data_IF_416095032598
#
_entry.id   IF_416095032598
#
_cell.length_a   1.000
_cell.length_b   1.000
_cell.length_c   1.000
_cell.angle_alpha   90.00
_cell.angle_beta   90.00
_cell.angle_gamma   90.00
#
_symmetry.space_group_name_H-M   'P 1'
#
loop_
_entity.id
_entity.type
_entity.pdbx_description
1 polymer ?
#
# COMPACT_ATOMS: atom_id res chain seq x y z
N UNK A 1 -0.21 -21.42 11.25
CA UNK A 1 0.45 -22.28 12.34
C UNK A 1 0.22 -23.56 12.37
N UNK A 2 -1.28 -24.12 12.94
CA UNK A 2 -1.79 -24.94 13.21
C UNK A 2 -1.93 -26.06 11.81
N UNK A 3 -1.81 -25.07 10.77
CA UNK A 3 -1.59 -25.92 9.42
C UNK A 3 -0.70 -26.46 8.97
N UNK A 4 0.38 -25.83 9.42
CA UNK A 4 1.58 -26.19 9.30
C UNK A 4 2.56 -27.71 10.36
N UNK A 5 1.92 -27.47 11.51
CA UNK A 5 2.07 -28.71 12.20
C UNK A 5 1.17 -30.14 12.15
N UNK A 6 0.14 -29.95 11.62
CA UNK A 6 -1.00 -30.83 11.22
C UNK A 6 -0.52 -31.77 9.80
N UNK A 7 0.20 -31.20 8.99
CA UNK A 7 -0.15 -31.56 7.88
C UNK A 7 1.28 -31.28 7.06
N UNK A 8 2.05 -32.36 6.30
CA UNK A 8 3.25 -32.30 5.41
C UNK A 8 2.58 -31.14 4.25
N UNK A 9 2.96 -30.05 4.53
CA UNK A 9 2.46 -29.43 3.27
C UNK A 9 3.32 -27.64 3.42
N UNK A 10 3.20 -26.80 2.60
CA UNK A 10 3.93 -25.57 2.85
C UNK A 10 2.37 -24.65 2.70
N UNK A 11 2.83 -23.17 2.87
CA UNK A 11 2.27 -21.74 3.02
C UNK A 11 3.17 -21.04 1.93
N UNK A 12 2.27 -20.31 0.94
CA UNK A 12 2.17 -19.38 0.11
C UNK A 12 2.30 -17.76 1.12
N UNK A 13 2.74 -16.88 1.14
CA UNK A 13 2.25 -15.57 0.99
C UNK A 13 2.41 -14.78 -0.30
N UNK A 14 1.27 -14.14 -0.36
CA UNK A 14 1.64 -13.57 -1.89
C UNK A 14 1.65 -11.54 -1.36
N UNK A 15 2.43 -10.80 -1.69
CA UNK A 15 2.49 -9.78 -0.85
C UNK A 15 2.58 -8.44 -2.50
N UNK A 16 1.59 -7.29 -2.00
CA UNK A 16 1.87 -6.68 -3.19
C UNK A 16 3.40 -5.99 -3.81
N UNK A 17 4.11 -6.18 -2.78
CA UNK A 17 5.52 -4.91 -3.16
C UNK A 17 6.87 -5.87 -2.44
N UNK A 18 8.21 -5.29 -2.32
CA UNK A 18 9.00 -6.14 -1.98
C UNK A 18 8.94 -5.62 -0.35
N UNK A 19 8.50 -4.39 -0.25
CA UNK A 19 8.61 -3.74 0.97
C UNK A 19 7.60 -4.90 2.04
N UNK A 20 6.29 -4.76 1.40
CA UNK A 20 5.82 -6.00 2.23
C UNK A 20 6.05 -7.31 2.52
N UNK A 21 7.22 -7.68 1.76
CA UNK A 21 7.51 -9.02 1.62
C UNK A 21 8.61 -9.22 2.81
N UNK A 22 9.58 -7.72 3.11
CA UNK A 22 10.27 -7.40 3.64
C UNK A 22 9.66 -7.92 5.49
N UNK A 23 8.93 -6.93 5.71
CA UNK A 23 7.46 -6.74 6.75
C UNK A 23 7.34 -7.50 7.31
N UNK A 24 6.69 -8.32 6.21
CA UNK A 24 6.09 -9.86 6.38
C UNK A 24 7.06 -10.68 7.07
N UNK A 25 8.72 -10.99 6.46
CA UNK A 25 9.91 -12.24 6.75
C UNK A 25 10.17 -11.73 7.80
N UNK A 26 10.56 -10.68 8.18
CA UNK A 26 11.26 -9.91 9.26
C UNK A 26 10.07 -10.36 10.84
N UNK A 27 8.88 -10.32 10.88
CA UNK A 27 8.09 -10.68 11.59
C UNK A 27 7.43 -11.98 12.05
N UNK A 28 7.65 -12.80 10.82
CA UNK A 28 7.36 -14.11 10.97
C UNK A 28 8.70 -14.98 11.03
N UNK A 29 10.09 -14.35 10.78
CA UNK A 29 11.02 -14.54 11.43
C UNK A 29 11.17 -15.17 12.69
N UNK A 30 10.89 -13.89 13.51
CA UNK A 30 11.37 -13.58 14.81
C UNK A 30 9.64 -14.54 15.77
N UNK A 31 8.79 -15.19 15.04
CA UNK A 31 7.58 -16.03 15.66
C UNK A 31 8.15 -17.36 15.29
N UNK A 32 9.02 -17.50 14.07
CA UNK A 32 9.20 -18.88 13.32
C UNK A 32 10.44 -19.46 14.73
N UNK A 33 11.15 -18.83 14.86
CA UNK A 33 12.32 -19.34 15.97
C UNK A 33 12.12 -20.15 17.29
N UNK A 34 10.83 -20.27 17.62
CA UNK A 34 10.12 -20.62 18.40
C UNK A 34 9.41 -22.44 17.81
N UNK A 35 9.24 -22.60 16.47
CA UNK A 35 8.48 -23.30 16.19
C UNK A 35 8.36 -24.20 15.25
N UNK A 36 10.15 -24.09 14.84
CA UNK A 36 10.69 -24.89 13.65
C UNK A 36 10.21 -24.73 12.55
N UNK A 37 9.90 -23.56 12.13
CA UNK A 37 9.36 -23.10 11.18
C UNK A 37 9.91 -22.20 9.90
N UNK A 38 10.41 -23.32 8.87
CA UNK A 38 11.61 -21.69 8.03
C UNK A 38 11.05 -20.84 7.23
N UNK A 39 11.37 -20.11 7.14
CA UNK A 39 10.65 -18.62 6.32
C UNK A 39 11.62 -18.35 5.38
N UNK A 40 11.70 -18.42 4.07
CA UNK A 40 11.86 -18.09 2.74
C UNK A 40 11.51 -16.96 1.89
N UNK A 41 12.00 -16.09 1.93
CA UNK A 41 11.78 -14.65 1.07
C UNK A 41 13.22 -14.52 0.08
N UNK A 42 12.59 -13.51 -0.68
CA UNK A 42 13.73 -12.50 -1.66
C UNK A 42 14.30 -13.56 -2.17
N UNK A 43 15.64 -13.44 -2.18
CA UNK A 43 16.56 -14.32 -2.44
C UNK A 43 16.95 -15.47 -2.26
N UNK A 44 16.28 -15.91 -1.78
CA UNK A 44 16.03 -17.69 -0.59
C UNK A 44 15.24 -18.41 -1.68
N UNK A 45 14.42 -17.87 -2.30
CA UNK A 45 13.50 -17.95 -3.06
C UNK A 45 13.81 -18.23 -4.76
N UNK A 46 14.18 -19.26 -4.95
CA UNK A 46 14.93 -19.53 -6.34
C UNK A 46 13.77 -20.04 -7.44
N UNK A 47 12.91 -20.80 -6.92
CA UNK A 47 11.74 -21.36 -7.63
C UNK A 47 10.81 -21.14 -6.52
N UNK A 48 9.83 -20.09 -7.46
CA UNK A 48 8.52 -19.72 -6.47
C UNK A 48 7.88 -21.37 -6.16
N UNK A 49 7.06 -21.96 -7.30
CA UNK A 49 5.93 -22.93 -7.12
C UNK A 49 6.46 -23.85 -6.35
N UNK A 50 7.91 -24.09 -6.54
CA UNK A 50 8.19 -25.76 -6.36
C UNK A 50 8.44 -26.15 -5.10
N UNK A 51 7.98 -27.41 -4.73
CA UNK A 51 7.56 -27.84 -2.96
C UNK A 51 8.93 -27.73 -2.44
N UNK A 52 8.89 -26.62 -1.68
CA UNK A 52 10.10 -26.86 -0.34
C UNK A 52 10.32 -27.99 0.92
N UNK A 53 10.79 -27.62 1.62
CA UNK A 53 10.77 -28.80 2.59
C UNK A 53 9.39 -28.18 3.58
N UNK A 54 9.16 -29.43 4.02
CA UNK A 54 7.98 -29.88 5.15
C UNK A 54 8.00 -28.14 6.29
N UNK A 55 7.11 -27.50 6.25
CA UNK A 55 6.85 -26.42 7.36
C UNK A 55 7.49 -25.54 7.39
N UNK A 56 7.28 -25.33 5.69
CA UNK A 56 8.21 -23.86 4.84
C UNK A 56 6.71 -22.69 4.85
N UNK A 57 6.86 -21.76 4.75
CA UNK A 57 6.57 -20.55 4.55
C UNK A 57 7.58 -20.21 3.76
N UNK A 58 6.79 -19.37 2.48
CA UNK A 58 7.50 -18.61 1.26
C UNK A 58 6.61 -17.60 0.67
N UNK A 59 7.45 -16.23 1.22
CA UNK A 59 6.88 -14.72 0.82
C UNK A 59 7.14 -14.15 -0.56
N UNK A 60 6.39 -14.17 -1.21
CA UNK A 60 7.11 -13.51 -2.88
C UNK A 60 5.85 -12.26 -3.19
N UNK A 61 6.30 -11.44 -4.30
CA UNK A 61 5.77 -10.54 -4.58
C UNK A 61 5.04 -11.31 -5.93
N UNK A 62 3.49 -10.32 -5.60
CA UNK A 62 2.65 -10.93 -6.91
C UNK A 62 3.53 -10.90 -8.28
N UNK A 63 4.51 -10.18 -8.89
CA UNK A 63 5.74 -10.14 -9.88
C UNK A 63 6.64 -11.32 -9.96
N UNK A 64 6.57 -11.54 -8.71
CA UNK A 64 7.57 -12.87 -8.83
C UNK A 64 6.57 -14.09 -9.13
N UNK A 65 5.49 -14.26 -8.82
CA UNK A 65 4.89 -15.56 -8.53
C UNK A 65 4.24 -15.14 -10.27
N UNK A 66 3.68 -14.09 -10.69
CA UNK A 66 3.42 -13.81 -12.21
C UNK A 66 4.72 -14.63 -13.10
N UNK A 67 5.46 -14.27 -13.11
CA UNK A 67 6.91 -14.37 -13.76
C UNK A 67 6.92 -15.93 -13.92
N UNK A 68 6.74 -16.76 -12.89
CA UNK A 68 6.07 -18.15 -13.19
C UNK A 68 5.31 -18.72 -14.12
N UNK A 69 4.54 -18.14 -14.23
CA UNK A 69 3.36 -18.44 -14.96
C UNK A 69 3.55 -17.68 -16.52
N UNK A 70 4.86 -17.11 -16.81
CA UNK A 70 5.33 -16.55 -18.21
C UNK A 70 4.93 -17.34 -19.42
N UNK A 71 5.11 -18.65 -19.35
CA UNK A 71 5.52 -19.70 -20.33
C UNK A 71 4.55 -21.26 -20.12
N UNK A 72 3.96 -21.29 -18.97
CA UNK A 72 3.37 -22.65 -18.42
C UNK A 72 2.74 -22.25 -17.55
N UNK A 73 1.45 -22.96 -16.91
CA UNK A 73 0.68 -23.43 -15.90
C UNK A 73 1.49 -24.52 -15.25
N UNK A 74 2.10 -24.20 -14.48
CA UNK A 74 3.17 -25.29 -13.58
C UNK A 74 1.93 -26.22 -12.90
N UNK A 75 2.46 -27.89 -12.47
CA UNK A 75 1.81 -28.47 -11.23
C UNK A 75 2.17 -27.85 -9.76
N UNK A 76 1.50 -27.78 -9.21
CA UNK A 76 1.38 -27.33 -7.51
C UNK A 76 0.87 -28.76 -6.88
N UNK A 77 2.34 -28.80 -6.16
CA UNK A 77 2.50 -30.04 -5.17
C UNK A 77 2.56 -29.45 -3.50
N UNK A 78 1.63 -30.02 -2.58
CA UNK A 78 1.85 -30.15 -1.65
C UNK A 78 1.71 -28.64 -1.08
N UNK A 79 1.06 -27.73 -1.58
CA UNK A 79 0.46 -26.17 -0.77
C UNK A 79 -0.70 -26.63 -0.58
N UNK A 80 -0.46 -26.06 0.53
CA UNK A 80 -2.16 -26.45 1.71
C UNK A 80 -2.44 -25.15 2.19
N UNK A 81 -1.94 -23.91 1.37
CA UNK A 81 -2.77 -22.05 2.15
C UNK A 81 -1.93 -21.33 1.22
N UNK A 82 -2.44 -20.52 0.37
CA UNK A 82 -2.49 -19.10 -0.07
C UNK A 82 -2.72 -18.03 0.38
N UNK A 83 -1.96 -17.32 1.14
CA UNK A 83 -2.38 -15.95 2.04
C UNK A 83 -1.65 -14.84 1.24
N UNK A 84 -2.68 -13.65 0.65
CA UNK A 84 -3.06 -12.64 -0.22
C UNK A 84 -3.46 -11.68 0.90
N UNK A 85 -1.95 -11.00 0.85
CA UNK A 85 -1.73 -10.03 1.98
C UNK A 85 -1.83 -8.33 0.96
N UNK A 86 -2.54 -7.58 1.47
CA UNK A 86 -2.59 -6.38 1.11
C UNK A 86 -3.86 -6.25 0.10
N UNK A 87 -4.49 -7.30 -0.10
CA UNK A 87 -6.05 -7.13 -1.25
C UNK A 87 -6.42 -5.82 -1.34
N UNK A 88 -6.38 -4.65 -0.63
CA UNK A 88 -6.72 -3.48 -1.29
C UNK A 88 -6.04 -2.91 -2.23
N UNK A 89 -4.68 -3.30 -2.29
CA UNK A 89 -3.81 -2.93 -3.63
C UNK A 89 -3.44 -3.98 -4.81
N UNK A 90 -4.85 -4.47 -4.95
CA UNK A 90 -4.71 -5.34 -6.17
C UNK A 90 -4.76 -4.70 -7.42
N UNK A 91 -3.64 -4.80 -8.19
CA UNK A 91 -3.24 -4.33 -9.06
C UNK A 91 -3.52 -5.22 -10.39
N UNK A 92 -3.28 -5.14 -11.60
CA UNK A 92 -3.18 -5.80 -12.62
C UNK A 92 -2.60 -7.48 -12.57
N UNK A 93 -1.27 -6.89 -11.89
CA UNK A 93 -0.58 -8.06 -11.87
C UNK A 93 -0.40 -8.92 -10.40
N UNK A 94 -1.47 -8.30 -9.61
CA UNK A 94 -1.51 -9.23 -8.42
C UNK A 94 -2.79 -9.89 -8.53
N UNK A 95 -3.87 -9.34 -9.78
CA UNK A 95 -4.94 -9.78 -9.84
C UNK A 95 -4.79 -10.85 -10.82
N UNK A 96 -3.72 -10.86 -11.94
CA UNK A 96 -3.53 -12.10 -13.00
C UNK A 96 -2.85 -13.44 -11.72
N UNK A 97 -1.92 -12.33 -11.51
CA UNK A 97 -1.01 -14.04 -10.19
C UNK A 97 -1.34 -14.69 -9.82
N UNK A 98 -2.66 -14.40 -9.08
CA UNK A 98 -3.58 -15.01 -7.99
C UNK A 98 -4.51 -15.79 -8.79
N UNK A 99 -4.85 -15.02 -9.90
CA UNK A 99 -5.85 -16.16 -10.68
C UNK A 99 -5.26 -17.21 -11.21
N UNK A 100 -3.78 -16.87 -11.79
CA UNK A 100 -3.38 -18.42 -12.60
C UNK A 100 -2.94 -19.35 -11.44
N UNK A 101 -2.77 -18.32 -10.29
CA UNK A 101 -2.75 -19.61 -8.72
C UNK A 101 -3.67 -20.35 -9.07
N UNK A 102 -4.63 -19.59 -8.75
CA UNK A 102 -5.54 -20.41 -8.51
C UNK A 102 -6.06 -21.54 -9.57
N UNK A 103 -6.30 -21.33 -10.53
CA UNK A 103 -6.14 -22.24 -12.03
C UNK A 103 -5.08 -23.55 -11.74
N UNK A 104 -3.77 -22.71 -11.23
CA UNK A 104 -3.10 -24.16 -10.99
C UNK A 104 -3.59 -24.82 -10.12
N UNK A 105 -3.93 -24.74 -9.16
CA UNK A 105 -4.24 -25.30 -7.69
C UNK A 105 -5.95 -25.94 -7.74
N UNK A 106 -6.77 -25.64 -8.71
CA UNK A 106 -7.93 -25.96 -9.24
C UNK A 106 -8.34 -27.80 -8.55
N UNK A 107 -7.04 -28.52 -8.67
CA UNK A 107 -7.64 -30.14 -8.96
C UNK A 107 -6.71 -30.22 -6.83
N UNK A 108 -6.46 -29.47 -6.08
CA UNK A 108 -5.58 -29.70 -5.08
C UNK A 108 -6.29 -29.27 -3.69
N UNK A 109 -6.50 -29.48 -2.42
CA UNK A 109 -7.11 -29.17 -1.36
C UNK A 109 -6.24 -27.62 -1.37
N UNK A 110 -6.04 -26.99 -1.60
CA UNK A 110 -5.45 -25.76 -0.95
C UNK A 110 -6.39 -24.54 -0.98
N UNK A 111 -6.61 -24.04 0.26
CA UNK A 111 -7.11 -23.00 0.48
C UNK A 111 -6.80 -21.38 0.10
N UNK A 112 -7.02 -20.59 -0.11
CA UNK A 112 -7.07 -18.94 -0.42
C UNK A 112 -7.54 -18.24 1.18
N UNK A 113 -6.67 -17.90 1.89
CA UNK A 113 -6.88 -16.70 2.89
C UNK A 113 -6.69 -14.98 2.41
N UNK A 114 -7.66 -13.92 2.30
CA UNK A 114 -7.34 -12.76 2.15
C UNK A 114 -7.17 -11.68 3.36
N UNK A 115 -6.51 -10.71 3.89
CA UNK A 115 -6.21 -10.00 4.14
C UNK A 115 -5.94 -8.64 3.83
N UNK A 116 -6.79 -7.94 3.87
CA UNK A 116 -7.17 -6.80 3.10
C UNK A 116 -7.39 -5.42 4.48
N UNK A 117 -7.36 -4.16 3.73
CA UNK A 117 -8.04 -2.88 4.59
C UNK A 117 -9.78 -3.21 4.67
N UNK A 118 -10.17 -2.36 5.11
CA UNK A 118 -11.74 -2.16 4.92
C UNK A 118 -11.97 -2.12 4.01
N UNK A 119 -12.98 -3.23 3.07
CA UNK A 119 -13.63 -3.02 1.58
C UNK A 119 -15.20 -2.78 2.10
N UNK A 120 -15.78 -2.17 0.49
CA UNK A 120 -17.12 -1.59 0.52
C UNK A 120 -17.50 -2.87 0.64
N UNK A 121 -17.02 -4.05 0.05
CA UNK A 121 -17.97 -5.36 -0.57
C UNK A 121 -16.92 -6.40 -0.78
N UNK A 122 -16.82 -7.56 0.47
CA UNK A 122 -15.86 -8.26 -0.42
C UNK A 122 -16.74 -9.76 -0.95
N UNK A 123 -17.70 -9.74 -1.35
CA UNK A 123 -18.80 -10.43 -1.96
C UNK A 123 -17.84 -11.10 -3.35
N UNK A 124 -17.57 -10.44 -4.66
CA UNK A 124 -17.57 -10.94 -5.15
C UNK A 124 -15.61 -11.03 -5.32
N UNK A 125 -14.97 -10.56 -4.01
CA UNK A 125 -13.41 -11.42 -3.71
C UNK A 125 -13.58 -12.91 -3.15
N UNK A 126 -15.04 -13.08 -2.64
CA UNK A 126 -15.17 -14.38 -1.56
C UNK A 126 -15.32 -15.36 -3.16
N UNK A 127 -16.17 -14.84 -4.17
CA UNK A 127 -16.66 -16.11 -5.28
C UNK A 127 -15.34 -15.89 -6.44
N UNK A 128 -14.29 -14.95 -6.73
CA UNK A 128 -13.36 -15.04 -6.96
C UNK A 128 -12.35 -16.40 -6.54
N UNK A 129 -12.61 -16.07 -4.97
CA UNK A 129 -11.09 -17.26 -4.76
C UNK A 129 -11.87 -18.55 -3.74
N UNK A 130 -13.38 -19.03 -4.17
CA UNK A 130 -14.35 -19.59 -3.48
C UNK A 130 -14.09 -19.64 -2.26
N UNK A 131 -14.29 -18.77 -1.45
CA UNK A 131 -14.07 -18.45 0.05
C UNK A 131 -16.13 -18.27 0.58
N UNK A 132 -16.65 -19.66 1.03
CA UNK A 132 -17.77 -19.76 1.33
C UNK A 132 -18.26 -18.60 2.44
N UNK A 133 -19.44 -18.58 3.00
CA UNK A 133 -20.14 -17.36 3.56
C UNK A 133 -19.31 -17.30 5.20
N UNK A 134 -19.15 -18.52 5.55
CA UNK A 134 -18.74 -18.78 6.89
C UNK A 134 -17.45 -18.16 7.21
N UNK A 135 -16.38 -18.15 6.08
CA UNK A 135 -15.11 -17.94 6.07
C UNK A 135 -14.57 -16.65 5.94
N UNK A 136 -15.91 -15.53 5.63
CA UNK A 136 -16.18 -14.03 5.73
C UNK A 136 -16.01 -13.19 6.34
N UNK A 137 -15.10 -12.71 7.40
CA UNK A 137 -15.31 -11.59 8.15
C UNK A 137 -15.09 -10.28 7.40
N UNK A 138 -15.61 -9.21 7.96
CA UNK A 138 -15.65 -7.59 6.97
C UNK A 138 -15.69 -6.97 8.54
N UNK A 139 -14.37 -6.08 8.52
CA UNK A 139 -14.17 -5.10 9.39
C UNK A 139 -14.55 -3.72 9.02
N UNK A 140 -16.07 -2.94 9.19
CA UNK A 140 -15.43 -1.56 9.06
C UNK A 140 -14.96 -0.38 9.09
N UNK A 141 -14.35 0.32 8.47
CA UNK A 141 -13.09 1.47 9.38
C UNK A 141 -13.43 1.93 10.86
N UNK A 142 -14.75 1.67 11.63
CA UNK A 142 -15.40 2.18 12.63
C UNK A 142 -15.11 1.04 13.82
N UNK A 143 -15.02 -0.44 13.13
CA UNK A 143 -14.80 -1.36 13.84
C UNK A 143 -12.94 -1.98 14.35
N UNK A 144 -12.33 -0.30 14.91
CA UNK A 144 -11.01 -0.59 15.12
C UNK A 144 -10.99 -1.07 16.31
N UNK A 145 -9.92 -1.90 16.65
CA UNK A 145 -9.75 -1.94 18.18
C UNK A 145 -9.31 -0.38 18.72
N UNK A 146 -8.44 0.09 18.08
CA UNK A 146 -8.18 1.45 18.61
C UNK A 146 -9.01 2.61 18.12
N UNK A 147 -9.54 3.91 18.91
CA UNK A 147 -10.41 4.58 18.26
C UNK A 147 -9.45 5.74 17.67
N UNK A 148 -9.94 6.14 16.50
CA UNK A 148 -9.81 7.25 15.62
C UNK A 148 -10.39 8.49 15.35
N UNK A 149 -9.69 9.52 15.64
CA UNK A 149 -10.68 10.61 15.98
C UNK A 149 -9.95 11.26 14.18
N UNK A 150 -11.00 11.82 13.30
CA UNK A 150 -10.55 12.01 11.98
C UNK A 150 -10.97 13.68 11.59
N UNK A 151 -10.47 14.43 11.47
CA UNK A 151 -10.75 15.57 11.40
C UNK A 151 -10.11 16.20 9.82
N UNK A 152 -11.49 16.47 9.14
CA UNK A 152 -11.33 16.85 7.93
C UNK A 152 -11.43 18.47 7.85
N UNK A 153 -10.23 19.35 6.90
CA UNK A 153 -10.14 20.49 6.79
C UNK A 153 -10.14 20.94 5.16
N UNK A 154 -10.90 21.38 4.51
CA UNK A 154 -11.38 22.30 3.53
C UNK A 154 -10.37 23.27 3.01
N UNK A 155 -10.23 23.36 1.73
CA UNK A 155 -8.93 24.42 0.65
C UNK A 155 -9.80 24.57 0.07
N UNK A 156 -9.93 26.07 -1.05
CA UNK A 156 -10.25 26.78 -2.18
C UNK A 156 -9.50 26.83 -2.63
N UNK A 157 -8.11 27.01 -2.28
CA UNK A 157 -6.87 27.59 -3.25
C UNK A 157 -6.53 26.46 -4.22
N UNK A 158 -6.24 26.57 -5.54
CA UNK A 158 -5.71 25.47 -6.08
C UNK A 158 -4.31 24.90 -5.93
N UNK A 159 -3.76 23.72 -6.53
CA UNK A 159 -2.73 22.87 -5.96
C UNK A 159 -1.81 24.18 -6.74
N UNK A 160 -0.80 24.50 -5.37
CA UNK A 160 0.41 25.46 -5.76
C UNK A 160 0.94 25.71 -4.71
N UNK A 161 2.10 26.42 -4.71
CA UNK A 161 2.85 26.62 -3.11
C UNK A 161 1.93 27.53 -2.35
N UNK A 162 1.23 28.07 -2.84
CA UNK A 162 -0.19 29.08 -1.68
C UNK A 162 -0.71 27.86 -0.66
N UNK A 163 -1.11 27.22 -1.56
CA UNK A 163 -1.62 26.14 -0.90
C UNK A 163 -0.94 25.60 0.12
N UNK A 164 0.12 24.97 0.08
CA UNK A 164 0.80 23.90 1.22
C UNK A 164 1.34 25.28 2.69
N UNK A 165 1.13 26.48 1.94
CA UNK A 165 1.74 27.77 3.30
C UNK A 165 0.42 27.89 3.69
N UNK A 166 -0.62 28.22 3.37
CA UNK A 166 -1.92 28.23 3.82
C UNK A 166 -2.67 26.98 4.53
N UNK A 167 -1.45 25.95 4.58
CA UNK A 167 -1.64 24.45 5.33
C UNK A 167 -1.04 24.19 6.40
N UNK A 168 0.37 25.12 6.48
CA UNK A 168 1.77 24.69 7.27
C UNK A 168 1.08 25.67 8.91
N UNK A 169 -0.17 26.46 8.70
CA UNK A 169 -0.84 26.82 10.13
C UNK A 169 -1.56 25.47 10.73
N UNK A 170 -2.48 24.89 10.20
CA UNK A 170 -3.49 23.86 10.58
C UNK A 170 -2.57 22.89 10.91
N UNK A 171 -1.89 22.45 10.25
CA UNK A 171 -0.87 21.14 10.25
C UNK A 171 0.10 21.38 11.68
N UNK A 172 0.80 22.47 11.76
CA UNK A 172 1.06 23.16 13.20
C UNK A 172 0.49 22.54 14.07
N UNK A 173 -1.14 23.75 14.29
CA UNK A 173 -2.16 23.52 15.25
C UNK A 173 -2.33 21.81 15.91
N UNK A 174 -2.63 20.98 14.37
CA UNK A 174 -2.64 19.80 15.09
C UNK A 174 -1.90 18.59 15.15
N UNK A 175 -0.39 19.17 15.41
CA UNK A 175 0.50 18.71 16.17
C UNK A 175 0.90 19.06 17.57
N UNK A 176 0.39 20.38 17.75
CA UNK A 176 0.21 21.12 19.19
C UNK A 176 -0.81 20.55 19.91
N UNK A 177 -2.07 20.19 19.42
CA UNK A 177 -3.29 19.37 20.25
C UNK A 177 -3.04 18.11 20.10
N UNK A 178 -2.04 17.27 19.94
CA UNK A 178 -2.01 16.24 20.26
C UNK A 178 -1.46 16.30 21.79
N UNK A 179 -1.43 15.19 22.19
CA UNK A 179 -0.84 15.37 23.67
C UNK A 179 0.62 15.66 23.76
N UNK A 180 1.27 16.50 24.90
CA UNK A 180 2.16 16.70 25.14
C UNK A 180 3.49 15.94 24.79
N UNK A 181 4.55 15.65 23.88
CA UNK A 181 5.52 14.88 23.37
C UNK A 181 5.07 13.82 22.47
N UNK A 182 3.41 13.82 22.02
CA UNK A 182 3.38 12.95 20.62
C UNK A 182 4.44 13.46 19.54
N UNK A 183 4.68 12.32 18.61
CA UNK A 183 4.92 12.24 17.23
C UNK A 183 3.91 11.99 16.39
N UNK A 184 4.24 13.04 14.92
CA UNK A 184 3.66 13.18 14.28
C UNK A 184 4.08 12.48 12.74
N UNK A 185 3.49 12.11 12.13
CA UNK A 185 3.58 12.03 10.21
C UNK A 185 3.00 13.44 9.93
N UNK A 186 4.03 13.72 8.78
CA UNK A 186 2.88 14.65 8.07
C UNK A 186 3.36 14.08 6.39
N UNK A 187 2.40 13.92 5.46
CA UNK A 187 2.33 13.31 4.39
C UNK A 187 2.24 14.35 3.43
N UNK A 188 3.33 14.37 2.43
CA UNK A 188 3.23 15.77 1.42
C UNK A 188 3.01 15.04 0.08
N UNK A 189 3.13 15.96 -0.65
CA UNK A 189 2.54 15.32 -2.27
C UNK A 189 3.86 14.91 -3.20
N UNK A 190 5.05 14.95 -2.33
CA UNK A 190 6.08 14.77 -3.40
C UNK A 190 7.66 15.07 -2.17
N UNK A 191 8.60 14.50 -2.39
CA UNK A 191 10.49 14.90 -2.11
C UNK A 191 10.58 15.83 -2.20
N UNK A 192 10.34 16.60 -3.04
CA UNK A 192 10.81 17.74 -4.02
C UNK A 192 10.30 19.47 -2.76
N UNK A 193 9.51 19.06 -2.27
CA UNK A 193 8.71 19.90 -1.38
C UNK A 193 8.84 19.26 0.04
N UNK A 194 9.37 18.97 0.47
CA UNK A 194 10.12 17.98 2.04
C UNK A 194 10.57 19.26 2.44
N UNK A 195 11.56 19.95 1.93
CA UNK A 195 12.27 21.22 3.04
C UNK A 195 11.54 22.13 3.01
N UNK A 196 10.35 22.62 2.28
CA UNK A 196 9.87 24.46 1.95
C UNK A 196 8.79 23.65 3.08
N UNK A 197 8.02 22.89 3.09
CA UNK A 197 6.87 22.27 4.21
C UNK A 197 7.31 22.73 5.50
N UNK A 198 8.48 21.79 5.23
CA UNK A 198 9.39 21.62 6.47
C UNK A 198 9.58 22.81 7.21
N UNK A 199 10.52 23.91 6.60
CA UNK A 199 10.78 25.19 6.97
C UNK A 199 9.42 26.31 6.95
N UNK A 200 8.33 25.90 6.37
CA UNK A 200 6.84 26.67 6.38
C UNK A 200 6.59 26.08 7.83
N UNK A 201 6.13 24.66 8.55
CA UNK A 201 5.74 24.47 9.63
C UNK A 201 6.89 24.70 10.70
N UNK A 202 8.07 25.04 11.11
CA UNK A 202 9.43 25.38 11.85
C UNK A 202 9.22 26.96 12.14
N UNK A 203 8.80 27.79 11.05
CA UNK A 203 8.13 29.20 10.98
C UNK A 203 7.09 29.29 11.92
N UNK A 204 5.85 28.15 11.14
CA UNK A 204 5.08 28.70 11.97
C UNK A 204 5.13 28.07 13.52
N UNK A 205 5.45 26.65 14.24
CA UNK A 205 6.29 27.30 15.23
C UNK A 205 6.98 27.94 16.06
N UNK A 206 8.09 28.89 15.39
CA UNK A 206 8.60 29.78 16.48
C UNK A 206 8.13 31.01 16.34
N UNK A 207 6.78 31.26 15.51
CA UNK A 207 5.53 32.35 15.51
C UNK A 207 4.65 32.06 16.59
N UNK A 208 4.24 31.26 16.19
CA UNK A 208 3.03 30.89 17.66
C UNK A 208 3.37 30.15 19.08
N UNK A 209 4.88 29.82 19.34
CA UNK A 209 5.36 29.34 20.58
C UNK A 209 6.40 29.52 20.91
N UNK A 210 7.12 31.05 20.30
CA UNK A 210 8.03 31.68 20.62
C UNK A 210 9.12 31.04 20.77
N UNK A 211 9.71 29.59 20.58
CA UNK A 211 10.92 28.95 20.84
C UNK A 211 11.97 29.13 19.45
N UNK A 212 12.90 29.03 20.20
CA UNK A 212 13.76 28.72 19.01
C UNK A 212 14.53 27.48 18.79
N UNK A 213 13.65 26.23 19.43
CA UNK A 213 13.77 25.19 19.64
C UNK A 213 13.04 24.15 18.64
N UNK A 214 12.07 24.97 18.12
CA UNK A 214 11.09 24.26 17.08
C UNK A 214 9.96 23.13 17.65
N UNK A 215 10.40 21.84 17.41
CA UNK A 215 9.78 20.71 17.52
C UNK A 215 10.42 19.89 18.28
N UNK A 216 11.50 20.01 18.76
CA UNK A 216 12.22 19.34 19.83
C UNK A 216 11.60 19.55 21.54
N UNK A 217 10.92 18.13 21.86
CA UNK A 217 10.76 18.30 23.31
C UNK A 217 11.30 18.64 24.37
N UNK A 218 10.88 19.53 25.39
CA UNK A 218 11.76 20.34 26.63
C UNK A 218 12.25 18.75 27.68
N UNK A 219 12.05 18.32 27.38
CA UNK A 219 12.75 17.01 28.11
C UNK A 219 13.89 16.46 27.80
N UNK A 220 14.00 16.46 26.38
CA UNK A 220 15.57 16.58 25.36
C UNK A 220 16.40 17.40 25.39
N UNK A 221 17.64 17.34 25.73
CA UNK A 221 18.62 18.51 26.34
C UNK A 221 19.39 18.03 24.51
N UNK A 222 19.77 19.79 24.59
CA UNK A 222 21.14 20.02 23.49
C UNK A 222 21.87 19.27 23.04
N UNK A 223 22.79 18.62 24.40
CA UNK A 223 23.85 17.30 23.78
C UNK A 223 23.41 16.00 23.31
N UNK A 224 21.91 15.69 23.51
CA UNK A 224 21.41 14.39 23.01
C UNK A 224 21.50 15.16 21.22
N UNK A 225 20.85 16.34 20.91
CA UNK A 225 20.87 16.71 19.81
C UNK A 225 21.90 16.52 18.95
N UNK A 226 23.03 16.96 19.65
CA UNK A 226 24.55 17.50 19.25
C UNK A 226 24.42 15.87 19.02
N UNK A 227 25.07 14.86 19.97
CA UNK A 227 25.48 13.96 19.53
C UNK A 227 24.77 13.29 18.15
N UNK A 228 23.66 13.41 17.91
CA UNK A 228 22.67 12.73 16.65
C UNK A 228 23.15 13.31 15.44
N UNK A 229 23.30 14.88 15.71
CA UNK A 229 23.74 15.96 14.73
C UNK A 229 24.99 15.63 14.23
N UNK A 230 26.03 14.99 14.95
CA UNK A 230 27.19 14.84 14.67
C UNK A 230 27.45 13.74 13.32
N UNK A 231 26.32 12.49 13.77
CA UNK A 231 26.71 11.26 12.98
C UNK A 231 25.61 11.65 11.92
N UNK A 232 25.46 12.64 11.71
CA UNK A 232 24.78 12.49 10.16
C UNK A 232 26.01 13.09 8.68
N UNK A 233 25.24 12.54 7.67
CA UNK A 233 26.08 12.70 6.30
C UNK A 233 26.08 13.46 5.45
N UNK A 234 24.70 14.51 5.32
CA UNK A 234 24.16 15.54 4.20
C UNK A 234 23.59 16.31 5.78
N UNK A 235 24.88 17.52 5.80
CA UNK A 235 24.86 17.99 6.55
C UNK A 235 23.70 19.48 6.49
N UNK A 236 22.91 19.46 5.80
CA UNK A 236 21.83 20.29 4.84
C UNK A 236 20.75 19.76 5.40
N UNK A 237 20.78 18.73 6.35
CA UNK A 237 19.19 18.18 7.11
C UNK A 237 19.27 18.74 8.52
N UNK A 238 20.75 19.53 9.11
CA UNK A 238 20.67 19.45 10.42
C UNK A 238 20.11 20.69 10.76
N UNK A 239 19.79 21.91 9.27
CA UNK A 239 18.76 22.84 9.64
C UNK A 239 17.09 22.62 10.02
N UNK A 240 17.30 20.85 10.02
CA UNK A 240 15.71 20.89 9.95
C UNK A 240 15.71 19.80 11.25
N UNK A 241 16.62 18.91 11.39
CA UNK A 241 16.67 17.67 12.59
C UNK A 241 16.80 18.74 14.08
N UNK A 242 17.36 19.65 14.13
CA UNK A 242 17.93 20.19 15.42
C UNK A 242 16.69 20.91 15.70
N UNK A 243 15.69 21.08 14.43
CA UNK A 243 14.26 21.85 14.82
C UNK A 243 13.24 21.11 15.23
N UNK A 244 13.75 19.66 15.02
CA UNK A 244 12.76 18.35 15.60
C UNK A 244 11.93 17.64 14.17
N UNK A 245 12.30 18.11 13.26
CA UNK A 245 11.91 17.67 11.74
C UNK A 245 12.59 16.52 11.29
N UNK A 246 12.31 15.48 10.79
CA UNK A 246 12.80 14.61 10.01
C UNK A 246 12.43 14.31 8.98
N UNK A 247 12.72 13.30 7.70
CA UNK A 247 12.17 13.76 6.79
C UNK A 247 12.35 11.62 6.08
N UNK A 248 11.30 11.28 6.04
CA UNK A 248 11.50 9.53 5.29
C UNK A 248 11.15 9.59 3.69
N UNK A 249 12.72 8.96 2.62
CA UNK A 249 12.15 8.83 1.47
C UNK A 249 13.38 8.19 0.62
N UNK A 250 13.41 7.82 -0.38
CA UNK A 250 14.23 7.14 -1.01
C UNK A 250 15.85 7.59 -1.03
N UNK A 251 15.83 8.92 -1.10
CA UNK A 251 16.13 9.80 -1.94
C UNK A 251 17.27 10.62 -0.93
N UNK A 252 16.82 10.37 0.26
CA UNK A 252 18.31 10.35 1.38
C UNK A 252 18.95 9.59 1.52
N UNK A 253 19.93 9.52 2.08
CA UNK A 253 21.05 8.22 2.47
C UNK A 253 20.68 7.22 3.45
N UNK A 254 20.56 5.91 2.81
CA UNK A 254 20.52 5.21 3.96
C UNK A 254 20.68 5.09 5.68
N UNK A 255 22.25 5.75 6.01
CA UNK A 255 22.62 5.82 7.02
C UNK A 255 21.66 6.78 7.59
N UNK A 256 21.42 8.15 7.14
CA UNK A 256 20.94 9.25 7.67
C UNK A 256 19.19 8.95 8.03
N UNK A 257 18.66 8.33 6.78
CA UNK A 257 17.35 7.84 7.32
C UNK A 257 17.01 7.03 8.51
N UNK A 258 17.80 6.18 8.34
CA UNK A 258 18.03 5.19 9.65
C UNK A 258 18.36 6.32 11.44
N UNK A 259 18.73 7.22 10.89
CA UNK A 259 19.40 7.66 12.44
C UNK A 259 17.86 8.84 12.51
N UNK A 260 17.38 9.49 11.44
CA UNK A 260 16.00 9.63 11.39
C UNK A 260 15.11 9.13 12.31
N UNK A 261 14.69 7.62 11.88
CA UNK A 261 13.54 6.92 12.44
C UNK A 261 14.01 6.94 13.65
N UNK A 262 15.34 5.74 14.11
CA UNK A 262 15.58 6.16 15.61
C UNK A 262 15.53 7.78 16.44
N UNK A 263 15.21 8.47 15.95
CA UNK A 263 15.34 9.91 16.47
C UNK A 263 13.74 9.99 17.28
N UNK A 264 13.31 9.81 15.96
CA UNK A 264 11.62 9.78 15.86
C UNK A 264 11.38 8.79 16.80
N UNK A 265 11.56 7.65 16.90
CA UNK A 265 11.00 6.37 17.88
C UNK A 265 11.55 6.52 19.09
N UNK A 266 12.60 7.38 19.44
CA UNK A 266 13.25 7.40 20.69
C UNK A 266 12.74 9.07 21.07
N UNK A 267 11.81 9.38 20.01
CA UNK A 267 10.99 10.94 21.04
C UNK A 267 12.30 12.34 21.02
N UNK A 268 13.54 11.70 19.99
CA UNK A 268 14.40 13.37 19.87
C UNK A 268 13.58 14.24 19.48
N UNK A 269 13.21 13.89 17.94
CA UNK A 269 12.25 14.51 16.95
C UNK A 269 10.73 14.25 16.97
N UNK A 270 10.04 15.05 17.22
CA UNK A 270 8.33 14.93 17.19
C UNK A 270 7.78 14.86 15.76
N UNK A 271 8.37 15.25 14.46
CA UNK A 271 7.79 15.41 13.47
C UNK A 271 8.65 14.71 12.53
N UNK A 272 8.15 13.73 11.53
CA UNK A 272 8.54 13.16 10.23
C UNK A 272 7.77 13.52 9.16
N UNK A 273 8.29 14.25 8.24
CA UNK A 273 7.87 14.44 7.01
C UNK A 273 8.04 13.34 5.93
N UNK A 274 6.79 12.84 5.41
CA UNK A 274 7.08 11.54 4.21
C UNK A 274 6.01 11.84 3.42
N UNK A 275 6.91 11.90 2.03
CA UNK A 275 6.28 11.69 0.59
C UNK A 275 5.19 10.36 0.37
N UNK A 276 3.98 10.91 -0.06
CA UNK A 276 3.13 10.42 -0.68
C UNK A 276 3.66 8.79 -0.96
N UNK A 277 4.72 8.96 -1.64
CA UNK A 277 5.22 7.68 -2.43
C UNK A 277 5.86 6.70 -1.21
N UNK A 278 6.36 7.37 -0.60
CA UNK A 278 6.81 6.69 0.71
C UNK A 278 5.65 6.10 1.60
N UNK A 279 4.89 6.35 1.83
CA UNK A 279 3.53 5.49 2.47
C UNK A 279 3.51 4.04 2.71
N UNK A 280 3.66 3.74 1.92
CA UNK A 280 4.12 1.58 2.20
C UNK A 280 5.08 1.68 2.70
N UNK A 281 6.38 2.41 2.83
CA UNK A 281 7.77 2.24 3.07
C UNK A 281 8.23 2.73 4.49
N UNK A 282 7.36 3.69 4.98
CA UNK A 282 7.49 4.36 6.20
C UNK A 282 7.35 3.04 7.30
N UNK A 283 8.49 2.56 7.88
CA UNK A 283 8.37 1.93 9.27
C UNK A 283 8.05 2.16 10.59
N UNK A 284 7.09 3.31 10.82
CA UNK A 284 6.89 4.12 11.79
C UNK A 284 5.67 4.28 11.96
N UNK A 285 4.84 4.37 12.69
CA UNK A 285 3.37 4.79 13.65
C UNK A 285 3.65 6.17 14.24
N UNK A 286 2.58 6.85 14.18
CA UNK A 286 2.58 8.15 15.17
C UNK A 286 1.38 8.27 15.97
N UNK A 287 1.06 8.73 17.00
CA UNK A 287 -0.15 9.38 17.49
C UNK A 287 -1.10 10.55 16.41
N UNK A 288 -0.06 11.05 15.87
CA UNK A 288 -0.86 12.21 14.69
C UNK A 288 -0.38 11.63 13.60
N UNK A 289 -1.36 11.65 12.49
CA UNK A 289 -0.81 11.52 11.09
C UNK A 289 -1.91 13.22 10.32
N UNK A 290 -1.12 13.65 9.54
CA UNK A 290 -1.53 14.74 9.13
C UNK A 290 -1.22 14.70 7.45
N UNK A 291 -2.40 14.59 6.51
CA UNK A 291 -2.33 14.39 4.23
C UNK A 291 -2.11 16.14 4.39
N UNK A 292 -1.18 16.57 3.93
CA UNK A 292 -1.35 17.87 3.96
C UNK A 292 -1.72 18.20 2.18
N UNK A 293 -2.65 18.00 1.81
CA UNK A 293 -3.43 18.56 -0.12
C UNK A 293 -2.84 16.68 -0.12
N UNK A 294 -4.58 16.21 -1.05
CA UNK A 294 -4.54 15.26 -1.87
C UNK A 294 -4.31 15.13 -3.26
N UNK A 295 -3.59 15.85 -3.17
CA UNK A 295 -3.25 16.50 -5.03
C UNK A 295 -1.73 16.17 -5.21
N UNK A 296 -1.15 15.44 -6.37
CA UNK A 296 0.12 15.33 -6.35
C UNK A 296 0.75 16.34 -8.20
N UNK A 297 1.99 15.88 -8.40
CA UNK A 297 2.15 16.35 -10.16
C UNK A 297 2.48 15.14 -10.43
N UNK A 298 1.74 14.61 -11.28
CA UNK A 298 2.11 13.34 -12.41
C UNK A 298 3.17 13.61 -13.44
N UNK A 299 4.35 12.80 -13.62
CA UNK A 299 4.93 13.32 -14.82
C UNK A 299 5.16 12.04 -16.00
N UNK A 300 3.87 12.19 -17.04
CA UNK A 300 4.03 11.55 -17.88
C UNK A 300 5.07 10.68 -18.41
N UNK A 301 5.24 9.34 -19.36
CA UNK A 301 5.97 8.22 -19.62
C UNK A 301 7.20 9.03 -20.27
N UNK A 302 6.34 10.83 -20.79
CA UNK A 302 7.30 11.35 -22.32
C UNK A 302 8.60 12.10 -21.21
N UNK A 303 8.20 11.80 -19.58
CA UNK A 303 8.77 13.34 -19.17
C UNK A 303 8.84 14.49 -19.25
N UNK A 304 8.03 14.63 -20.11
CA UNK A 304 7.50 16.59 -20.69
C UNK A 304 5.68 16.99 -19.86
N UNK A 305 5.15 15.91 -20.04
CA UNK A 305 3.39 16.22 -19.61
C UNK A 305 3.58 15.69 -18.49
N UNK A 306 2.95 16.70 -17.72
CA UNK A 306 2.79 17.12 -16.19
C UNK A 306 0.85 17.33 -16.39
N UNK A 307 0.50 16.48 -15.15
CA UNK A 307 -1.05 16.51 -14.86
C UNK A 307 -1.16 16.27 -13.60
N UNK A 308 -2.12 17.39 -12.99
CA UNK A 308 -2.61 17.31 -11.24
C UNK A 308 -3.32 15.81 -11.33
N UNK A 309 -3.05 14.69 -10.51
CA UNK A 309 -3.77 13.35 -10.11
C UNK A 309 -3.75 13.68 -8.81
N UNK A 310 -5.19 13.06 -8.42
CA UNK A 310 -5.08 13.01 -7.15
C UNK A 310 -4.39 11.72 -6.00
N UNK A 311 -4.67 11.76 -4.92
CA UNK A 311 -4.23 10.02 -4.24
C UNK A 311 -5.13 9.55 -4.46
N UNK A 312 -4.81 7.91 -4.53
CA UNK A 312 -5.57 7.05 -4.28
C UNK A 312 -5.85 7.12 -2.95
N UNK A 313 -7.55 6.10 -2.87
CA UNK A 313 -7.97 5.88 -2.00
C UNK A 313 -6.93 4.94 -0.82
N UNK A 314 -6.55 3.60 -1.90
CA UNK A 314 -5.71 3.14 -0.86
C UNK A 314 -4.63 3.62 -0.37
N UNK A 315 -3.85 5.01 -0.89
CA UNK A 315 -2.65 5.36 -0.22
C UNK A 315 -2.96 6.40 1.04
N UNK A 316 -4.43 6.95 0.98
CA UNK A 316 -4.92 7.80 2.25
C UNK A 316 -5.52 6.92 3.09
N UNK A 317 -6.27 5.04 2.77
CA UNK A 317 -6.86 4.71 4.21
C UNK A 317 -5.22 3.70 4.55
N UNK A 318 -4.25 4.04 3.65
CA UNK A 318 -2.79 3.43 4.44
C UNK A 318 -2.53 4.44 5.25
N UNK A 319 -2.15 5.97 5.19
CA UNK A 319 -1.74 7.34 5.95
C UNK A 319 -2.74 6.79 6.99
N UNK A 320 -3.84 7.06 6.89
CA UNK A 320 -4.81 7.09 8.12
C UNK A 320 -4.40 5.84 9.32
N UNK A 321 -4.41 4.85 8.39
CA UNK A 321 -3.64 3.25 9.22
C UNK A 321 -2.55 3.28 10.35
N UNK A 322 -1.68 4.58 9.99
CA UNK A 322 -0.60 5.04 10.68
C UNK A 322 -0.39 5.49 11.95
N UNK A 323 -1.76 6.34 12.09
CA UNK A 323 -2.26 7.12 13.06
C UNK A 323 -2.88 6.13 14.00
N UNK A 324 -1.64 5.92 15.36
CA UNK A 324 -2.05 5.14 16.07
C UNK A 324 -1.21 4.92 17.83
N UNK A 325 -2.33 5.23 18.81
CA UNK A 325 -2.05 5.38 19.91
C UNK A 325 -2.33 4.54 20.90
N UNK A 326 -1.46 3.79 22.16
CA UNK A 326 -1.40 2.85 22.46
C UNK A 326 -2.68 2.67 23.87
N UNK A 327 -2.60 4.14 24.22
CA UNK A 327 -3.37 4.86 25.63
C UNK A 327 -4.80 5.30 25.39
N UNK A 328 -4.41 5.93 23.97
CA UNK A 328 -5.83 7.15 23.59
C UNK A 328 -6.03 6.76 22.07
N UNK A 329 -7.09 7.85 21.93
CA UNK A 329 -6.99 7.91 20.40
C UNK A 329 -5.93 8.32 19.08
N UNK A 330 -5.63 8.06 18.50
CA UNK A 330 -4.84 8.37 17.43
C UNK A 330 -5.67 9.10 16.79
N UNK A 331 -4.95 10.02 15.83
CA UNK A 331 -5.68 11.52 15.47
C UNK A 331 -5.39 11.36 13.78
N UNK A 332 -6.24 11.68 12.85
CA UNK A 332 -5.98 11.95 11.16
C UNK A 332 -6.38 12.65 10.84
N UNK A 333 -5.85 13.81 10.55
CA UNK A 333 -6.17 15.11 9.82
C UNK A 333 -5.97 15.07 8.51
N UNK A 334 -6.89 15.24 8.05
CA UNK A 334 -7.18 15.45 6.02
C UNK A 334 -7.41 16.51 5.86
N UNK A 335 -6.80 17.01 5.06
CA UNK A 335 -6.12 18.73 4.35
C UNK A 335 -6.36 18.48 2.77
N UNK A 336 -7.76 19.09 2.32
CA UNK A 336 -7.77 18.55 0.84
C UNK A 336 -8.67 19.77 0.11
N UNK A 337 -8.59 19.51 -1.12
CA UNK A 337 -9.37 20.19 -1.94
C UNK A 337 -11.10 20.20 -1.42
N UNK A 338 -11.81 21.21 -1.55
CA UNK A 338 -13.37 21.43 -1.34
C UNK A 338 -13.89 20.36 -1.92
N UNK A 339 -13.96 20.10 -3.11
CA UNK A 339 -14.61 19.27 -4.01
C UNK A 339 -14.31 18.05 -3.95
N UNK A 340 -13.23 16.99 -3.36
CA UNK A 340 -12.87 15.65 -2.99
C UNK A 340 -13.27 15.62 -1.58
N UNK A 341 -13.70 16.37 -0.71
CA UNK A 341 -14.17 15.77 1.04
C UNK A 341 -15.15 15.03 0.89
N UNK A 342 -15.90 14.80 -0.29
CA UNK A 342 -17.10 13.81 0.18
C UNK A 342 -16.92 12.86 -0.75
N UNK A 343 -16.38 12.34 -1.68
CA UNK A 343 -15.47 11.24 -1.94
C UNK A 343 -14.76 10.44 -1.01
N UNK A 344 -13.59 11.32 -0.77
CA UNK A 344 -12.90 11.16 0.43
C UNK A 344 -13.60 10.31 1.76
N UNK A 345 -14.68 11.32 2.31
CA UNK A 345 -15.17 10.98 3.50
C UNK A 345 -16.13 9.27 3.44
N UNK A 346 -16.74 9.47 1.65
CA UNK A 346 -17.50 8.13 1.81
C UNK A 346 -16.51 7.46 2.13
N UNK A 347 -15.58 6.86 1.39
CA UNK A 347 -14.80 5.46 0.97
C UNK A 347 -13.55 5.55 2.97
N UNK A 348 -13.02 6.63 3.42
CA UNK A 348 -12.69 6.22 4.73
C UNK A 348 -13.58 5.70 6.14
N UNK A 349 -14.77 6.06 5.62
CA UNK A 349 -16.12 5.76 6.19
C UNK A 349 -16.78 4.67 6.26
N UNK A 350 -16.84 4.33 4.86
CA UNK A 350 -17.78 3.06 4.33
C UNK A 350 -16.69 1.82 3.76
N UNK A 351 -15.35 2.00 3.93
CA UNK A 351 -14.49 0.84 3.14
C UNK A 351 -13.96 1.30 1.61
N UNK A 352 -13.39 0.89 1.24
CA UNK A 352 -12.48 0.99 0.10
C UNK A 352 -13.35 0.31 -1.39
N UNK A 353 -13.69 1.06 -2.66
CA UNK A 353 -14.14 0.07 -3.62
C UNK A 353 -13.27 -0.55 -4.06
N UNK A 354 -13.50 -2.03 -4.85
CA UNK A 354 -12.06 -2.20 -5.66
C UNK A 354 -12.88 -2.90 -7.00
N UNK A 355 -12.13 -2.89 -7.62
CA UNK A 355 -12.46 -3.23 -9.46
C UNK A 355 -11.04 -3.44 -10.61
N UNK A 356 -11.72 -4.35 -10.44
CA UNK A 356 -10.57 -4.54 -11.71
C UNK A 356 -9.88 -3.89 -12.73
N UNK A 357 -8.62 -3.73 -13.12
CA UNK A 357 -7.78 -2.82 -13.82
C UNK A 357 -7.33 -3.77 -14.95
N UNK A 358 -7.39 -5.13 -14.92
CA UNK A 358 -6.59 -6.02 -15.79
C UNK A 358 -7.24 -5.58 -17.57
N UNK A 359 -8.28 -4.83 -18.17
CA UNK A 359 -8.37 -4.69 -19.19
C UNK A 359 -7.79 -3.40 -19.74
N UNK A 360 -7.76 -2.64 -18.64
CA UNK A 360 -7.46 -1.38 -18.33
C UNK A 360 -5.86 -1.11 -18.86
N UNK A 361 -5.06 -2.62 -18.57
CA UNK A 361 -3.17 -2.56 -17.96
C UNK A 361 -3.29 -3.37 -19.42
N UNK A 362 -2.05 -3.02 -19.80
CA UNK A 362 -1.00 -4.22 -20.77
C UNK A 362 -0.44 -5.20 -20.18
N UNK A 363 -0.50 -5.35 -19.05
CA UNK A 363 -0.58 -6.84 -18.12
C UNK A 363 -0.79 -8.05 -18.65
N UNK A 364 -2.55 -8.07 -18.82
CA UNK A 364 -2.92 -8.91 -19.21
C UNK A 364 -2.60 -9.40 -21.03
N UNK A 365 -2.56 -8.66 -21.60
CA UNK A 365 -1.95 -8.78 -22.90
C UNK A 365 -0.65 -9.22 -23.42
N UNK A 366 0.90 -8.43 -22.93
CA UNK A 366 1.81 -8.80 -22.49
C UNK A 366 2.05 -10.24 -21.81
N UNK A 367 1.42 -10.84 -21.19
CA UNK A 367 1.04 -12.20 -20.53
C UNK A 367 0.91 -13.01 -21.66
N UNK A 368 -0.23 -12.78 -22.51
CA UNK A 368 -0.87 -13.59 -23.31
C UNK A 368 0.10 -13.84 -24.64
N UNK A 369 0.87 -12.46 -24.73
CA UNK A 369 2.20 -12.77 -25.43
C UNK A 369 3.05 -13.46 -25.42
N UNK A 370 3.60 -13.72 -23.96
CA UNK A 370 4.26 -14.26 -23.96
C UNK A 370 4.24 -16.03 -23.75
N UNK A 371 3.06 -16.24 -23.20
CA UNK A 371 2.30 -17.59 -22.93
C UNK A 371 1.97 -18.06 -24.51
N UNK A 372 1.41 -17.61 -25.06
CA UNK A 372 0.80 -18.33 -26.32
C UNK A 372 1.66 -18.17 -27.22
N UNK A 373 1.99 -16.80 -27.49
CA UNK A 373 3.24 -16.54 -28.63
C UNK A 373 2.50 -16.18 -29.91
N UNK A 374 3.04 -17.20 -30.98
CA UNK A 374 1.93 -17.19 -32.09
C UNK A 374 0.95 -17.30 -32.50
N UNK A 375 0.69 -18.68 -31.21
CA UNK A 375 -0.35 -19.24 -31.60
C UNK A 375 -1.71 -18.90 -30.36
N UNK A 376 -2.31 -17.84 -30.93
CA UNK A 376 -3.26 -17.72 -29.66
C UNK A 376 -4.70 -18.40 -29.67
N UNK A 377 -4.82 -19.27 -28.58
CA UNK A 377 -6.25 -19.64 -28.47
C UNK A 377 -7.08 -19.02 -27.35
N UNK A 378 -8.44 -18.33 -28.44
CA UNK A 378 -9.34 -17.73 -27.81
C UNK A 378 -9.97 -18.12 -26.76
N UNK A 379 -10.05 -19.86 -26.31
CA UNK A 379 -10.96 -20.77 -25.70
C UNK A 379 -10.18 -20.56 -24.26
N UNK A 380 -8.64 -20.87 -24.48
CA UNK A 380 -7.65 -21.34 -23.29
C UNK A 380 -7.62 -19.39 -22.77
N UNK A 381 -7.67 -18.69 -23.30
CA UNK A 381 -7.80 -16.93 -23.19
C UNK A 381 -9.24 -16.99 -21.92
N UNK A 382 -9.91 -17.34 -22.47
CA UNK A 382 -11.10 -17.08 -22.12
C UNK A 382 -11.79 -17.85 -20.67
N UNK A 383 -10.78 -18.70 -20.72
CA UNK A 383 -10.76 -20.17 -19.70
C UNK A 383 -9.86 -19.36 -18.23
N UNK A 384 -8.57 -18.98 -18.78
CA UNK A 384 -8.23 -18.12 -17.88
C UNK A 384 -8.56 -17.07 -17.27
N UNK A 385 -9.82 -15.74 -18.00
CA UNK A 385 -10.06 -14.70 -17.79
C UNK A 385 -11.40 -15.39 -16.84
N UNK A 386 -12.32 -16.72 -17.31
CA UNK A 386 -13.21 -17.09 -16.21
C UNK A 386 -12.78 -16.94 -14.46
N UNK A 387 -11.33 -17.23 -14.32
CA UNK A 387 -10.66 -17.19 -13.17
C UNK A 387 -10.61 -16.08 -12.24
N UNK A 388 -10.73 -15.08 -13.05
CA UNK A 388 -10.03 -13.73 -12.91
C UNK A 388 -11.30 -12.79 -11.38
N UNK A 389 -10.72 -11.90 -11.02
CA UNK A 389 -11.40 -11.69 -10.23
C UNK A 389 -12.33 -10.60 -11.21
N UNK A 390 -11.69 -9.97 -12.42
CA UNK A 390 -12.41 -9.23 -13.27
C UNK A 390 -13.57 -9.88 -13.50
N UNK A 391 -13.96 -11.52 -13.95
CA UNK A 391 -14.93 -12.23 -14.11
C UNK A 391 -16.60 -11.83 -13.43
N UNK A 392 -16.22 -11.34 -12.48
CA UNK A 392 -16.95 -11.58 -11.09
C UNK A 392 -17.39 -10.00 -11.44
N UNK A 393 -16.68 -9.12 -11.79
CA UNK A 393 -16.46 -7.54 -11.83
C UNK A 393 -17.80 -7.54 -12.90
N UNK A 394 -17.10 -7.83 -14.02
CA UNK A 394 -18.24 -7.64 -14.98
C UNK A 394 -20.04 -7.99 -14.89
N UNK A 395 -20.04 -8.70 -13.77
CA UNK A 395 -21.42 -9.29 -13.63
C UNK A 395 -21.87 -8.19 -12.92
N UNK A 396 -21.14 -7.82 -11.60
CA UNK A 396 -21.88 -7.16 -10.64
C UNK A 396 -21.79 -5.17 -10.88
N UNK A 397 -20.71 -5.23 -11.73
CA UNK A 397 -20.48 -3.80 -12.17
C UNK A 397 -19.81 -3.43 -13.66
N UNK A 398 -21.37 -4.14 -14.69
CA UNK A 398 -21.02 -4.21 -15.83
C UNK A 398 -20.87 -2.87 -16.51
N UNK A 399 -21.54 -1.35 -16.16
CA UNK A 399 -21.30 -0.20 -16.67
C UNK A 399 -19.92 0.62 -16.45
N UNK A 400 -19.10 -0.11 -15.55
CA UNK A 400 -18.22 0.20 -15.49
C UNK A 400 -17.15 -0.20 -16.46
N UNK A 401 -17.37 -1.47 -17.13
CA UNK A 401 -16.98 -1.52 -17.98
C UNK A 401 -17.04 -1.86 -19.60
N UNK A 402 -17.89 -0.78 -19.78
CA UNK A 402 -18.55 -0.70 -20.71
C UNK A 402 -19.83 -1.67 -21.52
N UNK A 403 -20.17 -2.59 -20.27
CA UNK A 403 -21.01 -3.69 -20.65
C UNK A 403 -22.46 -2.87 -20.35
N UNK A 404 -23.68 -3.48 -20.84
CA UNK A 404 -25.10 -3.28 -20.68
C UNK A 404 -25.83 -4.49 -20.00
N UNK A 405 -24.81 -5.47 -20.26
CA UNK A 405 -25.46 -7.06 -19.97
C UNK A 405 -24.49 -7.32 -18.29
N UNK A 406 -25.41 -7.60 -18.00
CA UNK A 406 -25.00 -8.26 -16.75
C UNK A 406 -24.12 -10.47 -16.92
N UNK A 407 -24.03 -10.81 -18.53
CA UNK A 407 -23.84 -11.85 -18.90
C UNK A 407 -22.44 -11.90 -19.05
N UNK A 408 -21.78 -12.89 -17.75
CA UNK A 408 -20.04 -13.33 -17.81
C UNK A 408 -19.84 -13.61 -19.26
N UNK A 409 -20.03 -14.50 -19.64
CA UNK A 409 -19.79 -15.37 -21.24
C UNK A 409 -19.72 -13.98 -22.44
N UNK A 410 -20.49 -13.60 -22.33
CA UNK A 410 -20.62 -12.53 -23.45
C UNK A 410 -19.86 -11.07 -23.10
N UNK A 411 -19.62 -11.09 -21.86
CA UNK A 411 -18.85 -9.79 -21.58
C UNK A 411 -17.51 -10.47 -21.47
N UNK A 412 -16.77 -11.52 -20.92
CA UNK A 412 -15.68 -11.83 -21.02
C UNK A 412 -15.29 -12.14 -22.90
N UNK A 413 -16.67 -12.90 -23.14
CA UNK A 413 -15.61 -12.86 -24.86
C UNK A 413 -15.70 -11.79 -25.65
N UNK A 414 -16.51 -10.60 -25.27
CA UNK A 414 -15.86 -9.02 -25.58
C UNK A 414 -14.84 -8.62 -25.42
N UNK A 415 -14.32 -8.89 -24.24
CA UNK A 415 -12.84 -8.26 -23.83
C UNK A 415 -12.05 -9.29 -24.51
N UNK A 416 -12.05 -10.47 -24.93
CA UNK A 416 -11.18 -11.28 -25.23
C UNK A 416 -10.82 -11.43 -26.70
N UNK A 417 -12.16 -10.98 -27.54
CA UNK A 417 -11.82 -10.82 -29.24
C UNK A 417 -11.21 -8.97 -29.05
N UNK A 418 -11.53 -8.65 -28.51
CA UNK A 418 -10.86 -6.97 -28.70
C UNK A 418 -9.30 -7.03 -28.11
N UNK A 419 -8.63 -8.46 -26.87
CA UNK A 419 -7.41 -8.26 -26.85
C UNK A 419 -6.44 -8.72 -28.35
N UNK A 420 -7.51 -9.85 -29.20
CA UNK A 420 -7.09 -10.60 -29.90
C UNK A 420 -6.70 -9.98 -30.89
N UNK A 421 -7.67 -8.95 -31.27
CA UNK A 421 -7.55 -7.39 -32.48
C UNK A 421 -6.23 -6.96 -31.62
N UNK A 422 -6.45 -6.11 -30.66
CA UNK A 422 -5.14 -5.35 -30.20
C UNK A 422 -3.82 -5.84 -30.23
N UNK A 423 -3.16 -7.51 -30.21
CA UNK A 423 -2.31 -8.17 -29.95
C UNK A 423 -1.69 -8.33 -31.85
N UNK A 424 -3.50 -8.55 -32.94
CA UNK A 424 -2.99 -9.46 -34.23
C UNK A 424 -3.34 -8.27 -34.74
N UNK A 425 -3.69 -7.40 -34.71
CA UNK A 425 -3.94 -6.11 -35.51
C UNK A 425 -2.64 -5.40 -35.74
N UNK A 426 -2.18 -5.41 -36.71
CA UNK A 426 -1.17 -4.81 -37.87
C UNK A 426 -1.44 -3.32 -36.96
N UNK A 427 -0.49 -2.51 -36.69
CA UNK A 427 0.40 -1.09 -36.42
C UNK A 427 -0.25 -0.38 -37.62
#
# INVERSE_FOLDING_TARGET
MNTLQATDGWILIVAPSKVAVLELSTGLRYGSQLTGISVQSGRDVHHVLSRPPSRTIRIVTARQLLDVFSTKIPQVTGLRLVLCEGLEQLDPIYELAISLLRLATQSTPTRFLVISASLHDASDISKWLDINDQGKTTFRPKDRDQSLVVSKKTFTIPYSASLFKAMARPAHRAIQHAPQGSSALVFIPSRGQCRTIAQDLITQCTLEMETARGYIPDHVSDDVVGDYAARFRDFSLLDFVTKGVGFFHPGIDKADRILMLDMFSEGVIRVLIVPKDSCWSVPVRAPVVIVTGTQYVHVGEDGASRQIKDYSLTELVRMQSLAVQQSDNGHFYLFCQAEALETYSRFLDNGLPLESLLPKSRTLRDWIKSFFGAKLDKQHIMDVLSFTFLAQRVVSNPSYYGFKSRNQEESLSAIVDQLVEDITGKD
#
